data_IF_562567372460
#
_entry.id   IF_562567372460
#
_cell.length_a   1.000
_cell.length_b   1.000
_cell.length_c   1.000
_cell.angle_alpha   90.00
_cell.angle_beta   90.00
_cell.angle_gamma   90.00
#
_symmetry.space_group_name_H-M   'P 1'
#
loop_
_entity.id
_entity.type
_entity.pdbx_description
1 polymer ?
#
# COMPACT_ATOMS: atom_id res chain seq x y z
N UNK A 1 20.31 -9.95 2.76
CA UNK A 1 20.93 -10.19 3.78
C UNK A 1 19.86 -9.59 4.53
N UNK A 2 19.75 -10.10 6.27
CA UNK A 2 18.18 -9.35 6.96
C UNK A 2 18.26 -7.76 7.06
N UNK A 3 18.82 -7.15 6.38
CA UNK A 3 18.62 -5.82 6.32
C UNK A 3 17.59 -5.69 5.24
N UNK A 4 18.13 -5.98 4.28
CA UNK A 4 17.37 -6.19 2.53
C UNK A 4 15.83 -6.09 3.49
N UNK A 5 15.22 -6.69 4.58
CA UNK A 5 13.79 -6.86 4.29
C UNK A 5 13.44 -5.13 4.88
N UNK A 6 14.03 -4.71 6.20
CA UNK A 6 14.07 -3.78 6.48
C UNK A 6 13.79 -2.72 5.04
N UNK A 7 14.68 -2.57 4.68
CA UNK A 7 14.85 -1.47 3.32
C UNK A 7 13.92 -1.52 2.36
N UNK A 8 13.04 -2.79 2.39
CA UNK A 8 11.95 -2.97 1.32
C UNK A 8 10.37 -2.12 2.65
N UNK A 9 10.47 -2.48 3.54
CA UNK A 9 9.39 -1.83 3.97
C UNK A 9 9.79 0.10 4.21
N UNK A 10 11.10 0.64 4.34
CA UNK A 10 11.42 1.74 3.53
C UNK A 10 10.72 2.25 2.96
N UNK A 11 11.20 1.56 1.94
CA UNK A 11 11.10 1.66 0.01
C UNK A 11 9.09 1.67 -0.23
N UNK A 12 8.81 0.83 0.90
CA UNK A 12 7.20 1.08 0.25
C UNK A 12 6.66 2.15 1.31
N UNK A 13 6.90 2.46 2.16
CA UNK A 13 6.85 3.59 2.81
C UNK A 13 6.78 4.58 1.98
N UNK A 14 8.03 5.50 1.41
CA UNK A 14 8.09 5.99 0.38
C UNK A 14 7.22 6.15 -0.43
N UNK A 15 7.24 4.95 -1.35
CA UNK A 15 6.38 4.99 -2.53
C UNK A 15 4.73 5.20 -1.97
N UNK A 16 4.58 4.76 -0.77
CA UNK A 16 2.69 4.67 -0.13
C UNK A 16 3.07 6.76 -0.14
N UNK A 17 3.76 7.24 0.46
CA UNK A 17 3.68 8.78 0.46
C UNK A 17 3.20 9.43 -0.61
N UNK A 18 4.08 8.93 -1.94
CA UNK A 18 4.02 9.93 -2.94
C UNK A 18 2.28 9.47 -3.45
N UNK A 19 1.76 8.02 -3.31
CA UNK A 19 0.63 8.13 -3.23
C UNK A 19 -0.37 8.97 -2.41
N UNK A 20 -0.06 9.27 -1.28
CA UNK A 20 -0.71 10.06 -0.48
C UNK A 20 -0.92 11.63 -0.96
N UNK A 21 0.41 12.19 -1.18
CA UNK A 21 0.67 13.52 -1.79
C UNK A 21 -0.11 13.59 -3.63
N UNK A 22 -0.26 12.69 -4.20
CA UNK A 22 -1.20 12.98 -5.35
C UNK A 22 -2.50 12.52 -5.42
N UNK A 23 -2.89 11.76 -4.01
CA UNK A 23 -4.20 11.64 -4.04
C UNK A 23 -4.87 13.14 -3.23
N UNK A 24 -4.21 14.17 -2.52
CA UNK A 24 -4.03 14.99 -1.94
C UNK A 24 -4.59 16.29 -2.68
N UNK A 25 -3.04 16.11 -4.35
CA UNK A 25 -3.41 16.79 -5.55
C UNK A 25 -4.87 16.39 -6.24
N UNK A 26 -4.85 15.59 -6.03
CA UNK A 26 -6.30 15.55 -7.23
C UNK A 26 -7.64 15.03 -6.44
N UNK A 27 -7.80 15.90 -5.08
CA UNK A 27 -9.22 15.98 -3.98
C UNK A 27 -9.59 14.87 -3.61
N UNK A 28 -8.31 13.87 -3.93
CA UNK A 28 -9.43 12.09 -3.40
C UNK A 28 -8.67 12.32 -1.64
N UNK A 29 -9.22 10.98 -1.07
CA UNK A 29 -8.56 9.94 -0.01
C UNK A 29 -8.03 9.09 -0.45
N UNK A 30 -6.90 8.71 0.65
CA UNK A 30 -6.21 7.45 0.85
C UNK A 30 -5.83 7.40 2.06
N UNK A 31 -5.49 5.87 2.52
CA UNK A 31 -5.13 5.55 4.13
C UNK A 31 -4.20 4.34 3.56
N UNK A 32 -2.76 4.27 4.54
CA UNK A 32 -2.18 3.05 4.24
C UNK A 32 -2.80 1.80 5.30
N UNK A 33 -3.17 0.38 4.67
CA UNK A 33 -3.36 -0.31 5.72
C UNK A 33 -2.45 -1.39 5.82
N UNK A 34 -2.07 -1.99 6.55
CA UNK A 34 -0.60 -2.75 6.47
C UNK A 34 -0.81 -4.04 7.57
N UNK A 35 -1.98 -3.89 8.25
CA UNK A 35 -2.90 -5.39 8.66
C UNK A 35 -4.25 -5.68 7.86
N UNK A 36 -4.04 -6.81 7.03
CA UNK A 36 -4.62 -7.44 6.60
C UNK A 36 -4.24 -9.42 6.55
N UNK A 37 -5.39 -10.32 5.59
CA UNK A 37 -4.82 -11.70 5.49
C UNK A 37 -3.69 -11.72 4.19
N UNK A 38 -2.63 -11.86 3.92
CA UNK A 38 -1.74 -11.99 3.17
C UNK A 38 -1.99 -13.17 2.33
N UNK A 39 -2.81 -14.32 2.65
CA UNK A 39 -3.05 -14.94 1.56
C UNK A 39 -4.12 -15.26 0.73
N UNK A 40 -5.25 -14.04 1.03
CA UNK A 40 -6.45 -13.77 0.73
C UNK A 40 -5.76 -12.63 -0.02
N UNK A 41 -5.12 -12.07 0.30
CA UNK A 41 -4.80 -10.56 -0.55
C UNK A 41 -3.95 -10.88 -1.98
N UNK A 42 -2.77 -11.98 -1.67
CA UNK A 42 -2.35 -12.64 -2.74
C UNK A 42 -3.07 -13.32 -3.93
N UNK A 43 -4.28 -14.55 -3.50
CA UNK A 43 -5.27 -14.93 -4.01
C UNK A 43 -5.88 -14.06 -4.86
N UNK A 44 -6.57 -12.59 -4.32
CA UNK A 44 -7.15 -12.13 -4.72
C UNK A 44 -6.55 -10.85 -5.79
N UNK A 45 -5.01 -10.83 -6.20
CA UNK A 45 -4.48 -10.14 -6.85
C UNK A 45 -3.58 -10.89 -7.73
N UNK A 46 -3.82 -12.36 -7.69
CA UNK A 46 -2.80 -13.71 -8.47
C UNK A 46 -1.34 -12.98 -8.79
N UNK A 47 -0.69 -12.74 -7.08
CA UNK A 47 0.07 -12.26 -6.61
C UNK A 47 1.10 -14.03 -7.15
N UNK A 48 2.40 -13.79 -7.57
CA UNK A 48 3.62 -14.42 -7.43
C UNK A 48 3.78 -15.36 -6.58
N UNK A 49 4.71 -16.17 -6.70
CA UNK A 49 4.51 -17.35 -5.20
C UNK A 49 5.46 -16.89 -4.28
N UNK A 50 6.49 -15.71 -4.69
CA UNK A 50 7.53 -14.99 -4.32
C UNK A 50 7.20 -13.14 -3.85
N UNK A 51 6.09 -13.25 -4.49
CA UNK A 51 5.88 -12.08 -3.89
C UNK A 51 4.84 -11.70 -2.58
N UNK A 52 4.78 -10.25 -1.90
CA UNK A 52 4.35 -10.66 -0.77
C UNK A 52 3.67 -9.19 -0.38
N UNK A 53 2.35 -9.09 -0.19
CA UNK A 53 2.10 -8.13 -0.26
C UNK A 53 2.07 -7.07 1.05
N UNK A 54 2.37 -5.56 1.22
CA UNK A 54 2.72 -5.14 2.42
C UNK A 54 2.06 -3.82 2.60
N UNK A 55 1.14 -3.28 1.51
CA UNK A 55 0.25 -1.76 1.94
C UNK A 55 -0.75 -2.41 0.94
N UNK A 56 -2.35 -2.21 1.68
CA UNK A 56 -3.12 -1.50 0.71
C UNK A 56 -3.59 -0.40 0.82
N UNK A 57 -3.93 0.32 -0.65
CA UNK A 57 -4.22 1.71 -0.40
C UNK A 57 -5.55 1.83 -1.11
N UNK A 58 -6.90 1.96 -0.65
CA UNK A 58 -7.69 2.53 -1.01
C UNK A 58 -7.73 3.43 -1.29
N UNK A 59 -8.05 4.62 -2.67
CA UNK A 59 -8.64 5.80 -3.21
C UNK A 59 -10.18 5.80 -3.35
N UNK A 60 -10.01 7.02 -2.95
CA UNK A 60 -11.94 7.47 -3.11
C UNK A 60 -11.74 8.94 -3.15
N UNK A 61 -13.21 9.57 -3.58
CA UNK A 61 -13.72 10.83 -3.32
C UNK A 61 -13.28 11.02 -1.77
N UNK A 62 -13.56 12.25 -1.18
CA UNK A 62 -13.70 12.74 0.26
C UNK A 62 -15.20 13.12 0.36
N UNK A 63 -15.45 12.70 1.31
CA UNK A 63 -16.56 13.03 1.53
C UNK A 63 -17.17 14.21 1.82
N UNK A 64 -17.87 14.83 0.66
CA UNK A 64 -18.61 16.39 1.39
C UNK A 64 -19.53 16.32 2.20
N UNK A 65 -18.98 16.94 3.67
CA UNK A 65 -19.90 16.92 4.90
C UNK A 65 -20.12 18.69 4.38
#
# INVERSE_FOLDING_TARGET
>A
GERGIRYVHIEAGHAAQNVYLQAVSLDLGTVVIGAFIDSEVKKIVSAGEQEEPLYIMPVGRKRST
#
